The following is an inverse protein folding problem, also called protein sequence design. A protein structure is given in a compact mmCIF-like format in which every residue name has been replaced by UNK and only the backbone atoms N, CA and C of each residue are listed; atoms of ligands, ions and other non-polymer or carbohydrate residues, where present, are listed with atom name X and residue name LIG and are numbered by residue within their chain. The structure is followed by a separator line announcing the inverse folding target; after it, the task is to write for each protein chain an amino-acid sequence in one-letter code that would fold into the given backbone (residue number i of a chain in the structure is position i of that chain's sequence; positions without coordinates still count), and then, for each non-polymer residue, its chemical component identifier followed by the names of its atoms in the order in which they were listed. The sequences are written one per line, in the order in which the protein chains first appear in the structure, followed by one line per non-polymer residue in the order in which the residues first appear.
data_IF_740437837537
#
_entry.id   IF_740437837537
#
_cell.length_a   1.000
_cell.length_b   1.000
_cell.length_c   1.000
_cell.angle_alpha   90.00
_cell.angle_beta   90.00
_cell.angle_gamma   90.00
#
_symmetry.space_group_name_H-M   'P 1'
#
loop_
_entity.id
_entity.type
_entity.pdbx_description
1 polymer ?
#
# COMPACT_ATOMS: atom_id res chain seq x y z
N UNK A 1 17.79 -20.52 -2.23
CA UNK A 1 17.83 -20.22 -0.84
C UNK A 1 16.57 -18.94 -0.76
N UNK A 2 16.23 -18.70 0.24
CA UNK A 2 14.95 -17.61 0.50
C UNK A 2 15.91 -16.38 0.74
N UNK A 3 14.76 -15.62 -0.07
CA UNK A 3 15.45 -14.01 0.30
C UNK A 3 13.51 -13.65 1.17
N UNK A 4 14.46 -12.88 2.25
CA UNK A 4 12.77 -12.48 2.97
C UNK A 4 13.22 -10.74 2.59
N UNK A 5 12.02 -10.00 2.32
CA UNK A 5 12.00 -8.51 2.26
C UNK A 5 10.92 -8.07 3.41
N UNK A 6 11.59 -7.38 4.66
CA UNK A 6 10.68 -6.97 5.71
C UNK A 6 10.69 -5.63 5.18
N UNK A 7 9.34 -4.83 5.37
CA UNK A 7 8.65 -3.71 4.76
C UNK A 7 8.00 -2.94 5.54
N UNK A 8 8.54 -2.28 6.57
CA UNK A 8 8.02 -1.22 7.23
C UNK A 8 9.18 -0.10 7.79
N UNK A 9 8.12 1.21 7.91
CA UNK A 9 8.73 2.27 8.18
C UNK A 9 9.56 2.13 9.72
N UNK A 10 9.07 2.27 10.60
CA UNK A 10 9.59 1.82 11.83
C UNK A 10 10.31 1.26 12.04
N UNK A 11 10.02 0.01 11.64
CA UNK A 11 10.56 -1.33 11.75
C UNK A 11 10.21 -1.78 13.37
N UNK A 12 9.07 -1.26 13.86
CA UNK A 12 8.31 -1.83 14.72
C UNK A 12 7.20 -2.17 15.23
N UNK A 13 6.28 -2.03 13.77
CA UNK A 13 4.77 -2.83 13.50
C UNK A 13 4.75 -3.91 14.31
N UNK A 14 4.08 -4.39 15.27
CA UNK A 14 3.98 -5.26 15.89
C UNK A 14 3.56 -6.84 14.46
N UNK A 15 2.14 -6.48 13.62
CA UNK A 15 2.06 -7.85 12.93
C UNK A 15 3.20 -8.26 12.55
N UNK A 16 3.84 -7.04 11.23
CA UNK A 16 5.10 -7.26 10.42
C UNK A 16 6.38 -7.99 11.14
N UNK A 17 7.33 -7.34 12.26
CA UNK A 17 8.20 -7.66 13.03
C UNK A 17 7.74 -9.28 13.61
N UNK A 18 6.54 -9.66 14.22
CA UNK A 18 6.39 -10.80 14.66
C UNK A 18 6.37 -11.85 13.28
N UNK A 19 6.26 -11.51 11.95
CA UNK A 19 6.32 -12.72 10.76
C UNK A 19 7.65 -12.24 10.57
N UNK A 20 8.39 -11.21 10.85
CA UNK A 20 9.98 -11.22 9.98
C UNK A 20 10.78 -12.08 11.35
N UNK A 21 10.25 -11.88 12.75
CA UNK A 21 10.72 -12.64 13.97
C UNK A 21 10.37 -14.10 13.82
N UNK A 22 9.47 -15.02 13.37
CA UNK A 22 9.19 -16.06 12.71
C UNK A 22 9.99 -16.50 11.61
N UNK A 23 9.72 -15.89 10.70
CA UNK A 23 10.87 -16.10 9.64
C UNK A 23 12.42 -16.44 9.80
N UNK A 24 12.67 -15.36 10.73
CA UNK A 24 14.14 -15.64 11.21
C UNK A 24 14.69 -16.68 12.05
N UNK A 25 13.94 -16.93 12.72
CA UNK A 25 13.63 -18.24 13.85
C UNK A 25 13.55 -19.51 13.02
N UNK A 26 12.70 -19.35 11.80
CA UNK A 26 12.86 -20.48 11.12
C UNK A 26 14.23 -20.54 10.22
N UNK A 27 14.78 -19.83 9.76
CA UNK A 27 16.06 -19.22 8.50
C UNK A 27 17.15 -20.23 9.63
N UNK A 28 17.27 -19.18 10.88
CA UNK A 28 18.68 -19.95 11.65
C UNK A 28 18.22 -21.49 11.92
N UNK A 29 17.10 -22.03 12.26
CA UNK A 29 16.87 -23.46 12.87
C UNK A 29 17.21 -24.29 11.25
N UNK A 30 16.67 -23.54 10.20
CA UNK A 30 17.59 -24.55 9.03
C UNK A 30 19.00 -23.93 8.71
N UNK A 31 20.01 -23.09 9.37
CA UNK A 31 21.22 -23.07 8.55
C UNK A 31 21.78 -23.37 10.29
N UNK A 32 21.83 -24.22 11.11
CA UNK A 32 22.72 -24.51 12.41
C UNK A 32 22.45 -23.28 13.81
N UNK A 33 21.82 -22.61 13.07
CA UNK A 33 21.84 -21.23 14.20
C UNK A 33 22.48 -20.27 13.76
N UNK A 34 23.24 -20.22 12.99
CA UNK A 34 24.36 -18.99 12.45
C UNK A 34 23.39 -17.91 12.16
N UNK A 35 23.75 -16.91 13.27
CA UNK A 35 23.13 -15.87 13.37
C UNK A 35 23.44 -14.54 12.12
N UNK A 36 24.79 -14.94 11.89
CA UNK A 36 25.23 -14.22 10.05
C UNK A 36 24.80 -14.57 9.06
N UNK A 37 23.98 -15.55 9.05
CA UNK A 37 23.15 -15.68 8.11
C UNK A 37 21.79 -14.98 7.58
N UNK A 38 21.26 -14.36 8.32
CA UNK A 38 20.77 -13.30 8.85
C UNK A 38 20.41 -12.01 7.32
N UNK A 39 21.82 -11.45 7.84
CA UNK A 39 22.57 -10.56 6.97
C UNK A 39 22.42 -10.85 5.18
N UNK A 40 22.49 -12.61 5.00
CA UNK A 40 22.34 -12.83 3.74
C UNK A 40 21.21 -13.36 3.32
N UNK A 41 20.16 -12.87 4.11
CA UNK A 41 18.61 -14.12 3.69
C UNK A 41 17.98 -12.61 4.16
N UNK A 42 18.45 -11.61 4.79
CA UNK A 42 16.90 -10.60 4.86
C UNK A 42 17.60 -9.64 4.13
N UNK A 43 16.74 -8.81 3.83
CA UNK A 43 16.33 -7.10 3.35
C UNK A 43 15.57 -6.68 3.99
N UNK A 44 15.70 -5.09 3.88
CA UNK A 44 14.97 -4.41 4.76
C UNK A 44 14.17 -3.02 3.64
N UNK A 45 12.90 -3.08 4.18
CA UNK A 45 12.17 -1.64 3.33
C UNK A 45 12.20 -0.57 4.10
N UNK A 46 13.02 0.14 5.20
CA UNK A 46 12.56 1.26 6.06
C UNK A 46 13.26 2.34 5.93
N UNK A 47 12.49 3.33 7.43
CA UNK A 47 13.32 4.33 7.44
C UNK A 47 14.26 4.52 8.91
N UNK A 48 14.38 2.95 9.08
CA UNK A 48 14.81 3.04 10.75
C UNK A 48 15.90 2.24 10.50
N UNK A 49 17.19 2.76 10.11
CA UNK A 49 18.46 1.80 9.99
C UNK A 49 19.09 0.85 11.50
N UNK A 50 18.94 1.65 12.82
CA UNK A 50 19.26 1.48 14.01
C UNK A 50 18.51 0.17 14.05
N UNK A 51 16.93 -0.15 14.14
CA UNK A 51 16.48 -1.10 14.44
C UNK A 51 16.65 -2.59 13.18
N UNK A 52 16.75 -2.32 12.09
CA UNK A 52 17.32 -2.97 11.09
C UNK A 52 18.51 -3.61 11.43
N UNK A 53 19.42 -2.40 11.48
CA UNK A 53 20.97 -3.25 12.34
C UNK A 53 20.71 -4.47 13.08
N UNK A 54 19.73 -3.62 14.07
CA UNK A 54 19.82 -4.55 15.66
C UNK A 54 18.99 -6.05 14.99
N UNK A 55 18.06 -6.01 14.19
CA UNK A 55 17.66 -7.36 13.84
C UNK A 55 18.66 -8.72 12.89
N UNK A 56 19.77 -7.69 12.79
CA UNK A 56 20.68 -8.37 11.96
C UNK A 56 20.56 -8.13 10.20
N UNK A 57 19.73 -7.51 9.83
CA UNK A 57 20.34 -6.98 9.04
C UNK A 57 21.46 -6.13 8.46
N UNK A 58 22.11 -6.40 7.36
CA UNK A 58 22.97 -6.06 6.58
C UNK A 58 22.62 -4.27 6.49
N UNK A 59 23.25 -3.03 6.70
CA UNK A 59 22.22 -1.97 6.73
C UNK A 59 22.31 -1.34 5.02
N UNK A 60 23.60 -2.44 4.10
CA UNK A 60 23.67 -2.02 2.89
C UNK A 60 22.85 -2.86 1.81
N UNK A 61 21.83 -3.75 2.28
CA UNK A 61 21.01 -4.44 1.90
C UNK A 61 19.56 -3.88 2.86
N UNK A 62 19.43 -2.51 2.94
CA UNK A 62 18.55 -1.24 3.40
C UNK A 62 17.83 -0.33 2.10
N UNK A 63 16.89 -1.08 2.13
CA UNK A 63 16.16 0.46 1.00
C UNK A 63 15.34 1.64 2.10
N UNK A 64 16.39 2.75 1.23
CA UNK A 64 15.08 3.82 2.23
C UNK A 64 13.80 4.34 1.22
N UNK A 65 13.17 5.20 1.87
CA UNK A 65 11.76 5.89 1.16
C UNK A 65 12.04 7.00 2.12
N UNK A 66 11.05 8.04 1.53
CA UNK A 66 10.57 9.40 1.98
C UNK A 66 10.00 8.92 3.23
N UNK A 67 9.68 10.16 4.08
CA UNK A 67 8.81 10.26 5.62
C UNK A 67 7.39 10.41 5.34
N UNK A 68 7.19 11.42 3.79
CA UNK A 68 6.05 11.28 3.84
C UNK A 68 4.98 9.94 3.17
N UNK A 69 6.10 9.31 2.57
CA UNK A 69 5.08 7.79 2.14
C UNK A 69 4.69 7.18 2.72
N UNK A 70 2.87 7.40 2.65
CA UNK A 70 2.13 6.45 3.51
C UNK A 70 1.61 5.20 2.84
N UNK A 71 1.58 4.15 4.11
CA UNK A 71 1.44 2.85 3.57
C UNK A 71 0.17 2.24 2.37
N UNK A 72 -0.60 2.57 2.52
CA UNK A 72 -2.08 2.52 1.27
C UNK A 72 -1.27 3.43 0.14
N UNK A 73 -0.07 4.31 -0.20
CA UNK A 73 0.56 4.86 -1.47
C UNK A 73 1.74 4.17 -1.30
N UNK A 74 1.82 3.62 -1.19
CA UNK A 74 3.64 3.10 -0.93
C UNK A 74 4.01 2.29 -1.59
N UNK A 75 3.22 1.83 -2.98
CA UNK A 75 4.00 0.17 -3.83
C UNK A 75 4.79 1.44 -4.91
N UNK A 76 4.20 2.43 -5.15
CA UNK A 76 5.24 3.22 -6.17
C UNK A 76 6.63 3.87 -5.46
N UNK A 77 6.80 3.36 -4.53
CA UNK A 77 8.14 4.08 -3.69
C UNK A 77 8.98 2.26 -3.48
N UNK A 78 10.41 2.81 -3.27
CA UNK A 78 11.09 1.34 -2.28
C UNK A 78 9.85 0.37 -1.72
N UNK A 79 9.01 0.51 -1.34
CA UNK A 79 8.41 -0.36 -0.75
C UNK A 79 7.31 -1.20 -1.76
N UNK A 80 7.57 -1.31 -2.72
CA UNK A 80 7.46 -1.47 -3.93
C UNK A 80 8.46 -2.74 -4.06
N UNK A 81 9.46 -3.22 -3.81
CA UNK A 81 10.64 -4.04 -3.70
C UNK A 81 10.12 -5.23 -4.15
N UNK A 82 9.16 -5.85 -3.38
CA UNK A 82 8.84 -6.92 -3.65
C UNK A 82 8.02 -7.64 -4.97
N UNK A 83 7.35 -6.49 -5.22
CA UNK A 83 6.38 -6.30 -6.78
C UNK A 83 7.49 -6.37 -7.77
N UNK A 84 8.57 -5.35 -7.44
CA UNK A 84 9.32 -5.21 -8.60
C UNK A 84 10.35 -6.74 -8.80
N UNK A 85 10.03 -7.08 -7.51
CA UNK A 85 11.47 -9.31 -7.93
C UNK A 85 10.28 -9.46 -8.09
N UNK A 86 8.93 -9.59 -7.98
CA UNK A 86 7.88 -10.60 -8.53
C UNK A 86 7.75 -10.33 -10.25
N UNK A 87 7.66 -8.98 -10.80
CA UNK A 87 7.15 -8.40 -12.17
C UNK A 87 8.57 -8.30 -12.69
N UNK A 88 9.38 -8.10 -12.42
CA UNK A 88 10.60 -7.19 -13.13
C UNK A 88 10.66 -6.27 -12.94
N UNK A 89 11.80 -5.49 -13.11
CA UNK A 89 12.23 -3.99 -13.21
C UNK A 89 11.76 -3.30 -14.40
N UNK A 90 11.44 -3.60 -15.84
CA UNK A 90 10.59 -3.34 -16.74
C UNK A 90 9.37 -3.20 -16.49
N UNK A 91 8.39 -4.58 -16.17
CA UNK A 91 7.30 -4.20 -16.13
C UNK A 91 6.89 -3.35 -14.72
N UNK A 92 7.70 -3.57 -13.79
CA UNK A 92 7.51 -2.08 -12.61
C UNK A 92 7.35 -1.16 -12.98
N UNK A 93 8.99 -0.59 -14.01
CA UNK A 93 8.67 0.82 -14.71
C UNK A 93 7.94 0.87 -15.64
N UNK A 94 6.80 0.31 -16.24
CA UNK A 94 5.73 0.08 -17.04
C UNK A 94 4.59 0.55 -16.06
N UNK A 95 4.61 -0.27 -14.42
CA UNK A 95 3.48 0.22 -14.08
C UNK A 95 3.63 1.78 -13.19
N UNK A 96 4.99 2.17 -13.04
CA UNK A 96 4.91 3.59 -12.64
C UNK A 96 4.90 4.83 -13.47
N UNK A 97 5.17 4.30 -15.16
CA UNK A 97 4.99 5.09 -16.00
C UNK A 97 3.08 5.41 -16.51
N UNK A 98 2.50 3.90 -15.78
CA UNK A 98 0.89 4.59 -15.60
C UNK A 98 0.18 5.57 -14.82
N UNK A 99 1.14 5.22 -13.88
CA UNK A 99 1.13 6.10 -12.49
C UNK A 99 1.14 7.36 -13.04
N UNK A 100 2.66 8.00 -13.59
CA UNK A 100 2.46 9.12 -14.24
C UNK A 100 1.64 9.67 -15.50
N UNK A 101 1.28 8.84 -16.22
CA UNK A 101 0.34 8.91 -17.43
C UNK A 101 -1.07 9.61 -16.35
N UNK A 102 -1.56 8.92 -15.81
CA UNK A 102 -2.86 9.58 -14.93
C UNK A 102 -2.61 10.82 -14.00
N UNK A 103 -0.94 10.96 -12.97
CA UNK A 103 -0.95 12.15 -12.61
C UNK A 103 -0.78 13.34 -13.64
N UNK A 104 -0.61 13.17 -15.18
CA UNK A 104 -0.62 14.16 -16.16
C UNK A 104 -1.88 14.67 -16.08
N UNK A 105 -2.10 13.14 -16.72
CA UNK A 105 -4.07 13.10 -17.04
C UNK A 105 -4.76 14.24 -15.83
N UNK A 106 -4.58 14.04 -14.55
CA UNK A 106 -5.52 14.72 -13.68
C UNK A 106 -4.58 16.20 -13.39
N UNK A 107 -3.64 16.52 -13.72
CA UNK A 107 -2.83 18.21 -14.08
C UNK A 107 -3.46 19.34 -14.76
N UNK A 108 -3.43 17.86 -16.19
CA UNK A 108 -3.47 19.27 -17.01
C UNK A 108 -4.80 19.04 -18.08
N UNK A 109 -6.09 18.17 -17.93
CA UNK A 109 -7.23 17.87 -18.00
C UNK A 109 -8.28 18.71 -17.56
N UNK A 110 -9.16 19.42 -18.62
CA UNK A 110 -10.08 20.30 -18.20
C UNK A 110 -10.83 19.21 -17.13
N UNK A 111 -11.86 19.96 -15.86
CA UNK A 111 -12.61 19.08 -15.06
C UNK A 111 -13.49 18.25 -16.04
N UNK A 112 -14.55 18.54 -17.14
CA UNK A 112 -15.50 18.34 -18.04
C UNK A 112 -14.93 16.64 -18.04
N UNK A 113 -13.79 16.65 -18.20
CA UNK A 113 -12.61 15.46 -18.96
C UNK A 113 -12.14 14.90 -18.17
N UNK A 114 -11.45 15.17 -16.68
CA UNK A 114 -10.65 14.52 -15.92
C UNK A 114 -11.48 13.53 -15.04
N UNK A 115 -10.66 12.24 -15.49
CA UNK A 115 -11.42 10.87 -14.60
C UNK A 115 -11.52 11.13 -13.12
N UNK A 116 -10.07 11.53 -12.56
CA UNK A 116 -10.34 11.33 -11.24
C UNK A 116 -11.24 12.51 -10.75
N UNK A 117 -11.61 13.85 -11.11
CA UNK A 117 -12.29 14.87 -10.88
C UNK A 117 -13.72 14.37 -11.02
N UNK A 118 -14.24 13.92 -12.13
CA UNK A 118 -15.51 13.03 -12.62
C UNK A 118 -15.98 12.09 -11.44
N UNK A 119 -15.14 11.44 -11.40
CA UNK A 119 -15.61 10.50 -10.61
C UNK A 119 -15.66 10.58 -8.72
N UNK A 120 -14.99 11.59 -8.47
CA UNK A 120 -14.85 12.18 -7.16
C UNK A 120 -16.23 12.67 -7.36
N UNK A 121 -16.21 13.59 -7.97
CA UNK A 121 -17.75 14.34 -8.11
C UNK A 121 -18.92 13.56 -8.24
N UNK A 122 -19.03 12.82 -8.88
CA UNK A 122 -20.08 11.62 -8.68
C UNK A 122 -20.39 10.74 -7.44
N UNK A 123 -18.97 10.14 -6.63
CA UNK A 123 -19.19 9.92 -5.30
C UNK A 123 -20.05 11.05 -4.59
N UNK A 124 -19.31 12.03 -4.32
CA UNK A 124 -20.22 13.25 -3.43
C UNK A 124 -21.57 13.47 -3.49
N UNK A 125 -22.05 13.58 -4.93
CA UNK A 125 -23.60 13.42 -5.82
C UNK A 125 -24.36 12.51 -5.55
N UNK A 126 -23.94 11.25 -5.73
CA UNK A 126 -24.31 9.96 -4.91
C UNK A 126 -24.73 10.10 -3.75
N UNK A 127 -23.27 10.33 -3.12
CA UNK A 127 -23.53 9.88 -1.76
C UNK A 127 -24.27 10.85 -0.46
N UNK A 128 -24.05 12.10 -1.13
CA UNK A 128 -24.52 13.23 0.02
C UNK A 128 -26.06 13.88 -0.70
N UNK A 129 -26.45 13.67 -1.89
CA UNK A 129 -27.20 14.29 -2.23
C UNK A 129 -28.79 12.99 -3.12
N UNK A 130 -28.43 11.74 -3.29
CA UNK A 130 -29.22 11.14 -3.25
C UNK A 130 -28.79 9.12 -2.26
N UNK A 131 -28.00 9.63 -0.87
CA UNK A 131 -28.24 8.75 0.20
C UNK A 131 -27.93 7.38 -0.21
N UNK A 132 -27.46 7.24 -1.39
CA UNK A 132 -26.22 6.39 -2.01
C UNK A 132 -24.94 5.81 -0.98
N UNK A 133 -25.27 5.23 0.25
CA UNK A 133 -24.47 4.27 1.34
C UNK A 133 -22.88 3.90 0.78
N UNK A 134 -22.95 3.25 -0.53
CA UNK A 134 -21.72 2.07 -0.98
C UNK A 134 -21.98 2.48 -2.61
N UNK A 135 -20.50 1.84 -2.83
CA UNK A 135 -20.31 1.78 -3.88
C UNK A 135 -19.98 0.31 -4.30
N UNK A 136 -20.46 -0.37 -5.32
CA UNK A 136 -19.81 -2.20 -5.15
C UNK A 136 -18.97 -2.04 -6.28
N UNK A 137 -17.81 -2.42 -5.88
CA UNK A 137 -16.57 -2.70 -6.76
C UNK A 137 -16.63 -4.41 -7.12
N UNK A 138 -16.80 -4.65 -8.68
CA UNK A 138 -17.39 -6.23 -9.19
C UNK A 138 -16.26 -6.73 -10.39
N UNK A 139 -15.02 -7.01 -9.93
CA UNK A 139 -14.39 -7.61 -10.76
C UNK A 139 -14.55 -8.59 -11.72
N UNK A 140 -14.25 -8.23 -12.94
CA UNK A 140 -14.34 -9.53 -13.61
C UNK A 140 -12.90 -10.59 -14.17
N UNK A 141 -12.32 -10.20 -12.88
CA UNK A 141 -10.76 -10.88 -13.28
C UNK A 141 -10.31 -11.48 -11.73
N UNK A 142 -10.13 -12.71 -11.71
CA UNK A 142 -10.08 -13.37 -10.48
C UNK A 142 -8.82 -12.68 -9.63
N UNK A 143 -7.60 -12.44 -10.84
CA UNK A 143 -6.04 -11.87 -9.97
C UNK A 143 -7.15 -10.41 -8.95
N UNK A 144 -7.92 -9.86 -9.40
CA UNK A 144 -8.34 -8.93 -8.90
C UNK A 144 -9.24 -8.68 -7.51
N UNK A 145 -9.13 -9.84 -6.69
CA UNK A 145 -9.99 -10.11 -5.80
C UNK A 145 -9.86 -9.68 -4.69
N UNK A 146 -8.50 -9.03 -4.61
CA UNK A 146 -8.29 -8.27 -3.51
C UNK A 146 -8.98 -6.96 -3.55
N UNK A 147 -8.84 -6.42 -5.03
CA UNK A 147 -9.06 -4.95 -5.68
C UNK A 147 -10.18 -4.27 -4.71
N UNK A 148 -11.46 -4.57 -4.06
CA UNK A 148 -12.32 -3.77 -2.95
C UNK A 148 -11.48 -4.13 -2.01
N UNK A 149 -10.67 -4.92 -1.48
CA UNK A 149 -10.42 -4.57 0.10
C UNK A 149 -9.06 -3.58 -0.16
N UNK A 150 -8.19 -3.13 -1.16
CA UNK A 150 -7.69 -2.44 -1.29
C UNK A 150 -8.13 -0.87 -0.93
N UNK A 151 -8.89 -0.65 -1.92
CA UNK A 151 -10.07 0.41 -2.25
C UNK A 151 -10.84 0.53 -0.71
N UNK A 152 -10.89 0.01 0.49
CA UNK A 152 -11.63 0.09 1.55
C UNK A 152 -10.84 0.89 2.32
N UNK A 153 -9.51 0.43 2.69
CA UNK A 153 -8.17 0.75 3.07
C UNK A 153 -7.57 2.45 2.46
N UNK A 154 -7.80 2.00 1.30
CA UNK A 154 -7.25 3.69 0.15
C UNK A 154 -8.24 4.67 0.44
N UNK A 155 -9.19 4.41 0.40
CA UNK A 155 -10.44 5.20 0.11
C UNK A 155 -11.37 5.97 2.07
N UNK A 156 -11.95 4.54 2.53
CA UNK A 156 -12.72 4.98 3.89
C UNK A 156 -11.92 5.02 4.84
N UNK A 157 -10.62 4.67 5.01
CA UNK A 157 -9.35 4.52 6.01
C UNK A 157 -9.08 6.08 5.68
N UNK A 158 -8.58 6.40 4.98
CA UNK A 158 -8.19 8.38 4.15
C UNK A 158 -9.23 9.11 4.79
N UNK A 159 -10.52 9.16 3.62
CA UNK A 159 -12.13 9.92 3.68
C UNK A 159 -12.83 9.97 4.92
N UNK A 160 -12.84 8.63 5.41
CA UNK A 160 -13.80 8.31 6.02
C UNK A 160 -13.26 8.58 7.99
N UNK A 161 -13.72 10.58 7.61
CA UNK A 161 -12.90 11.36 8.80
C UNK A 161 -13.91 12.31 8.83
N UNK A 162 -14.94 12.24 9.91
CA UNK A 162 -16.17 13.09 10.28
C UNK A 162 -15.51 14.28 11.27
N UNK A 163 -14.68 14.65 11.54
CA UNK A 163 -14.13 15.67 12.53
C UNK A 163 -13.12 16.55 11.32
N UNK A 164 -13.47 17.83 11.54
CA UNK A 164 -12.31 18.51 11.09
C UNK A 164 -10.85 18.91 11.95
N UNK A 165 -10.17 19.33 11.03
CA UNK A 165 -8.76 19.97 12.26
C UNK A 165 -9.44 20.80 13.24
N UNK A 166 -10.34 21.75 12.68
CA UNK A 166 -10.56 22.61 14.28
C UNK A 166 -11.49 21.61 15.17
N UNK A 167 -11.71 20.69 15.31
CA UNK A 167 -12.46 19.75 15.68
C UNK A 167 -13.94 19.58 15.78
N UNK A 168 -14.65 20.35 15.19
CA UNK A 168 -15.61 20.48 14.55
C UNK A 168 -16.38 19.40 14.26
N UNK A 169 -17.40 18.53 14.31
CA UNK A 169 -18.09 17.44 13.39
C UNK A 169 -18.91 17.55 12.16
N UNK A 170 -18.69 17.38 11.21
CA UNK A 170 -19.39 17.32 10.01
C UNK A 170 -20.68 16.91 9.88
N UNK A 171 -21.35 17.55 9.03
CA UNK A 171 -23.09 16.79 9.01
C UNK A 171 -23.35 16.40 7.53
N UNK A 172 -22.38 15.89 6.99
CA UNK A 172 -22.22 15.18 5.60
C UNK A 172 -21.32 13.96 5.26
N UNK A 173 -21.28 13.25 5.05
CA UNK A 173 -20.77 11.62 4.65
C UNK A 173 -19.64 11.84 3.66
N UNK A 174 -18.07 11.61 4.24
CA UNK A 174 -17.29 12.10 3.94
C UNK A 174 -16.30 11.04 2.64
N UNK A 175 -17.17 9.79 3.12
CA UNK A 175 -16.87 8.45 2.11
C UNK A 175 -18.14 7.73 2.09
N UNK A 176 -18.14 7.18 0.75
CA UNK A 176 -18.98 5.80 0.97
C UNK A 176 -18.53 4.48 1.37
N UNK A 177 -19.03 3.43 1.38
CA UNK A 177 -18.74 2.22 2.19
C UNK A 177 -18.23 1.49 0.54
N UNK A 178 -16.91 1.06 0.30
CA UNK A 178 -16.36 0.13 -0.51
C UNK A 178 -16.57 -1.22 -0.08
N UNK A 179 -17.09 -1.98 -1.24
CA UNK A 179 -16.75 -3.47 -0.96
C UNK A 179 -16.98 -3.83 -2.20
N UNK A 180 -17.11 -5.31 -2.40
CA UNK A 180 -17.53 -6.14 -3.92
C UNK A 180 -16.46 -7.64 -3.50
N UNK A 181 -16.46 -8.49 -4.44
CA UNK A 181 -15.79 -9.30 -4.89
C UNK A 181 -16.13 -9.61 -6.37
N UNK A 182 -15.22 -10.65 -6.73
CA UNK A 182 -14.89 -11.20 -8.25
C UNK A 182 -16.40 -11.83 -8.25
N UNK A 183 -17.21 -11.94 -9.06
CA UNK A 183 -18.53 -12.41 -9.71
C UNK A 183 -18.40 -13.00 -11.13
N UNK A 184 -18.92 -13.81 -10.90
CA UNK A 184 -19.24 -14.65 -12.48
C UNK A 184 -20.99 -14.88 -12.55
N UNK A 185 -21.43 -14.55 -13.70
CA UNK A 185 -23.08 -14.00 -13.52
C UNK A 185 -23.56 -15.61 -14.17
#
# INVERSE_FOLDING_TARGET
QPLFVVSSKTFTTLGTMTNAHTARTWLLKGLGGDEKSVAKHFVAVSTNEAEVAKFGIDTVNMFGFWDWVGGRYSMDSAIGLSTMLAIGPDNFSAMLDGFHQMDEHFRITPFDRNLPVLMALLTIWYTNFFDAHAIAVLPYEQYLKRFPAYLQQLTMESNGKYITLDGIKVDYQTSPIYWGEPGTN
#
